data_IF_368952028043
#
_entry.id   IF_368952028043
#
_cell.length_a   1.000
_cell.length_b   1.000
_cell.length_c   1.000
_cell.angle_alpha   90.00
_cell.angle_beta   90.00
_cell.angle_gamma   90.00
#
_symmetry.space_group_name_H-M   'P 1'
#
loop_
_entity.id
_entity.type
_entity.pdbx_description
1 polymer ?
#
# COMPACT_ATOMS: atom_id res chain seq x y z
N UNK A 1 -24.37 -17.90 19.30
CA UNK A 1 -24.07 -16.27 18.86
C UNK A 1 -23.14 -15.59 19.98
N UNK A 2 -22.05 -15.42 20.08
CA UNK A 2 -21.45 -14.47 20.64
C UNK A 2 -21.54 -13.03 20.48
N UNK A 3 -22.34 -12.34 21.11
CA UNK A 3 -22.30 -11.28 20.97
C UNK A 3 -20.99 -10.32 21.04
N UNK A 4 -20.08 -9.74 20.52
CA UNK A 4 -18.87 -9.29 20.70
C UNK A 4 -19.11 -7.44 20.91
N UNK A 5 -19.22 -7.56 22.08
CA UNK A 5 -19.33 -6.19 23.11
C UNK A 5 -17.54 -5.40 23.01
N UNK A 6 -17.69 -4.34 23.09
CA UNK A 6 -16.74 -3.86 23.17
C UNK A 6 -15.60 -3.67 22.11
N UNK A 7 -15.58 -3.65 20.86
CA UNK A 7 -14.40 -3.21 19.98
C UNK A 7 -13.96 -1.80 20.40
N UNK A 8 -14.22 -1.36 21.05
CA UNK A 8 -13.67 0.21 21.07
C UNK A 8 -12.90 0.57 22.32
N UNK A 9 -12.70 -1.14 23.24
CA UNK A 9 -11.31 -1.21 23.29
C UNK A 9 -9.90 -1.87 22.79
N UNK A 10 -10.41 -2.04 22.14
CA UNK A 10 -8.85 -2.95 20.97
C UNK A 10 -8.06 -1.47 20.80
N UNK A 11 -7.07 -1.66 21.53
CA UNK A 11 -6.21 -0.55 21.15
C UNK A 11 -5.37 -1.43 20.33
N UNK A 12 -4.49 -0.59 19.27
CA UNK A 12 -3.10 -1.55 18.47
C UNK A 12 -2.38 -1.21 19.88
N UNK A 13 -1.91 -2.91 19.46
CA UNK A 13 -1.20 -3.34 20.45
C UNK A 13 1.01 -2.48 19.66
N UNK A 14 0.82 -2.02 18.73
CA UNK A 14 1.91 -1.53 18.38
C UNK A 14 1.61 0.22 18.06
N UNK A 15 2.72 0.91 18.85
CA UNK A 15 2.09 2.08 18.44
C UNK A 15 1.94 3.00 17.12
N UNK A 16 1.56 2.46 16.18
CA UNK A 16 1.22 2.43 14.72
C UNK A 16 0.14 2.48 13.87
N UNK A 17 -0.83 2.89 13.70
CA UNK A 17 -2.36 2.28 13.21
C UNK A 17 -1.80 2.37 11.77
N UNK A 18 -2.81 1.27 11.51
CA UNK A 18 -2.67 0.24 10.02
C UNK A 18 -2.28 1.27 8.63
N UNK A 19 -2.94 2.67 9.14
CA UNK A 19 -2.76 3.93 7.94
C UNK A 19 -1.27 4.26 8.14
N UNK A 20 -0.92 4.41 9.40
CA UNK A 20 0.78 4.85 9.54
C UNK A 20 1.68 3.58 8.59
N UNK A 21 1.02 2.46 8.61
CA UNK A 21 2.16 1.46 8.10
C UNK A 21 2.51 2.02 6.61
N UNK A 22 0.68 1.91 5.88
CA UNK A 22 0.45 1.99 4.60
C UNK A 22 1.66 3.26 3.88
N UNK A 23 1.06 4.41 4.35
CA UNK A 23 1.51 5.63 4.25
C UNK A 23 3.43 6.17 4.39
N UNK A 24 3.53 5.16 5.65
CA UNK A 24 5.24 5.19 5.90
C UNK A 24 6.13 4.55 4.46
N UNK A 25 4.96 3.26 4.29
CA UNK A 25 5.47 2.89 3.34
C UNK A 25 5.82 3.11 2.32
N UNK A 26 4.61 4.03 1.73
CA UNK A 26 4.50 4.65 0.50
C UNK A 26 5.62 5.43 0.34
N UNK A 27 6.03 6.29 1.51
CA UNK A 27 6.79 7.70 1.30
C UNK A 27 8.19 6.78 0.89
N UNK A 28 8.65 5.57 2.02
CA UNK A 28 9.84 5.01 1.89
C UNK A 28 10.29 4.63 0.60
N UNK A 29 8.72 4.19 -0.33
CA UNK A 29 9.20 3.51 -1.15
C UNK A 29 9.41 4.13 -2.34
N UNK A 30 8.86 5.54 -2.39
CA UNK A 30 9.41 6.55 -3.17
C UNK A 30 11.02 7.05 -3.05
N UNK A 31 11.07 6.78 -1.92
CA UNK A 31 13.01 7.30 -1.34
C UNK A 31 14.01 6.21 -2.38
N UNK A 32 13.13 4.98 -1.89
CA UNK A 32 13.89 4.05 -2.27
C UNK A 32 14.92 4.01 -4.01
N UNK A 33 15.73 3.33 -4.28
CA UNK A 33 15.94 2.54 -5.58
C UNK A 33 14.97 2.31 -6.58
N UNK A 34 14.36 1.47 -5.75
CA UNK A 34 13.14 0.55 -6.31
C UNK A 34 12.28 1.29 -6.92
N UNK A 35 12.08 2.86 -5.67
CA UNK A 35 10.69 3.44 -6.22
C UNK A 35 11.46 4.91 -7.42
N UNK A 36 12.71 4.76 -7.16
CA UNK A 36 13.61 5.58 -8.93
C UNK A 36 13.50 4.72 -9.73
N UNK A 37 13.39 3.24 -9.53
CA UNK A 37 13.43 2.14 -11.06
C UNK A 37 11.97 2.46 -11.63
N UNK A 38 11.03 2.32 -10.61
CA UNK A 38 9.38 2.02 -10.91
C UNK A 38 9.00 3.14 -11.50
N UNK A 39 9.86 4.81 -11.34
CA UNK A 39 9.48 5.93 -11.97
C UNK A 39 9.97 6.18 -13.26
N UNK A 40 10.95 4.79 -14.06
CA UNK A 40 11.21 5.62 -15.46
C UNK A 40 11.36 4.14 -16.13
N UNK A 41 10.41 3.29 -15.77
CA UNK A 41 10.24 2.00 -16.19
C UNK A 41 8.52 2.63 -16.60
N UNK A 42 8.22 2.46 -18.02
CA UNK A 42 6.76 2.54 -18.70
C UNK A 42 5.83 1.69 -18.74
N UNK A 43 5.63 0.90 -17.05
CA UNK A 43 4.88 0.09 -16.83
C UNK A 43 3.31 0.28 -17.59
N UNK A 44 2.69 1.40 -17.88
CA UNK A 44 1.79 1.74 -18.86
C UNK A 44 1.60 1.49 -20.46
N UNK A 45 2.50 1.45 -21.27
CA UNK A 45 2.96 0.94 -22.34
C UNK A 45 2.78 -0.56 -22.52
N UNK A 46 3.91 -0.98 -21.00
CA UNK A 46 3.63 -2.28 -21.23
C UNK A 46 2.76 -3.58 -20.70
N UNK A 47 1.68 -2.35 -19.75
CA UNK A 47 0.64 -3.23 -19.54
C UNK A 47 -0.51 -3.36 -20.86
N UNK A 48 -0.33 -2.10 -21.58
CA UNK A 48 -1.69 -1.97 -22.82
C UNK A 48 -0.90 -3.09 -23.66
N UNK A 49 0.80 -2.95 -24.05
CA UNK A 49 0.98 -4.12 -24.94
C UNK A 49 0.86 -5.34 -24.71
N UNK A 50 0.57 -5.93 -23.46
CA UNK A 50 0.23 -7.25 -22.48
C UNK A 50 -1.45 -7.33 -22.60
N UNK A 51 -1.92 -6.94 -22.89
CA UNK A 51 -3.21 -6.91 -22.86
C UNK A 51 -3.60 -6.68 -21.54
N UNK A 52 -3.19 -6.29 -20.53
CA UNK A 52 -3.79 -6.05 -19.57
C UNK A 52 -4.28 -4.28 -18.71
N UNK A 53 -4.40 -3.96 -19.85
CA UNK A 53 -4.96 -2.51 -19.70
C UNK A 53 -5.55 -2.25 -20.57
N UNK A 54 -6.67 -1.82 -20.83
CA UNK A 54 -8.62 -1.55 -21.36
C UNK A 54 -8.28 -0.14 -22.03
N UNK A 55 -7.15 0.68 -21.49
CA UNK A 55 -7.19 2.53 -21.88
C UNK A 55 -6.39 2.98 -22.68
#
# INVERSE_FOLDING_TARGET
MAKIQNISEIHPTLGFTEFDILEKYRKSFNESELGKLHSVFPFECMAKAAGLSDR
#
